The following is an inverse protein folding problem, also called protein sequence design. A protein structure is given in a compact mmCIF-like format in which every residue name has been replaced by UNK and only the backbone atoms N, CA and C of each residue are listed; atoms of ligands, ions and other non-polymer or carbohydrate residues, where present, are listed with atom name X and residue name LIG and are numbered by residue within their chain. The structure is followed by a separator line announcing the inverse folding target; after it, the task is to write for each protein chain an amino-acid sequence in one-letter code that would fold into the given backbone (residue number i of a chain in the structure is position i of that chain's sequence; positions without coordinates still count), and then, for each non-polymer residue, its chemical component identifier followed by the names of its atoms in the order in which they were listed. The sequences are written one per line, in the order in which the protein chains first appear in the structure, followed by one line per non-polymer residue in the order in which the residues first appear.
data_IF_765772080122
#
_entry.id   IF_765772080122
#
_cell.length_a   1.000
_cell.length_b   1.000
_cell.length_c   1.000
_cell.angle_alpha   90.00
_cell.angle_beta   90.00
_cell.angle_gamma   90.00
#
_symmetry.space_group_name_H-M   'P 1'
#
loop_
_entity.id
_entity.type
_entity.pdbx_description
1 polymer ?
#
# COMPACT_ATOMS: atom_id res chain seq x y z
N UNK A 1 13.21 4.91 16.83
CA UNK A 1 13.12 4.62 15.21
C UNK A 1 11.62 4.50 15.03
N UNK A 2 11.11 5.42 14.27
CA UNK A 2 9.69 5.64 13.75
C UNK A 2 9.64 4.49 12.42
N UNK A 3 9.62 3.62 12.34
CA UNK A 3 9.03 2.99 11.04
C UNK A 3 7.93 3.81 10.33
N UNK A 4 8.38 4.68 9.50
CA UNK A 4 7.25 5.34 8.68
C UNK A 4 6.22 4.47 8.10
N UNK A 5 5.38 4.65 7.62
CA UNK A 5 4.53 3.21 6.99
C UNK A 5 4.95 3.61 5.59
N UNK A 6 5.66 4.85 5.18
CA UNK A 6 6.58 5.08 3.87
C UNK A 6 7.51 4.21 3.61
N UNK A 7 8.60 4.00 4.69
CA UNK A 7 9.53 3.28 4.74
C UNK A 7 9.01 1.58 4.28
N UNK A 8 8.22 1.53 5.22
CA UNK A 8 7.84 0.38 5.33
C UNK A 8 7.52 -0.45 3.61
N UNK A 9 6.65 0.50 3.21
CA UNK A 9 5.93 0.37 1.57
C UNK A 9 7.25 0.51 0.40
N UNK A 10 7.86 1.41 0.61
CA UNK A 10 9.13 1.67 -0.35
C UNK A 10 10.05 0.46 -0.34
N UNK A 11 9.77 -0.82 1.18
CA UNK A 11 10.94 -1.98 0.60
C UNK A 11 10.16 -2.77 1.09
N UNK A 12 8.75 -3.20 0.64
CA UNK A 12 7.60 -4.50 0.31
C UNK A 12 8.32 -4.83 -1.14
N UNK A 13 8.11 -6.45 -0.88
CA UNK A 13 8.45 -7.19 -2.27
C UNK A 13 7.42 -6.74 -3.21
N UNK A 14 7.58 -6.78 -4.36
CA UNK A 14 6.32 -6.97 -5.58
C UNK A 14 5.62 -8.04 -5.57
N UNK A 15 4.66 -8.25 -5.41
CA UNK A 15 3.21 -9.28 -5.16
C UNK A 15 3.08 -9.55 -3.46
N UNK A 16 3.72 -8.60 -2.74
CA UNK A 16 3.39 -8.76 -0.68
C UNK A 16 2.10 -8.83 -1.18
N UNK A 17 1.52 -9.48 -0.97
CA UNK A 17 0.24 -9.87 0.13
C UNK A 17 -0.51 -8.65 0.96
N UNK A 18 -1.50 -8.12 0.68
CA UNK A 18 -2.26 -6.40 1.38
C UNK A 18 -3.48 -6.81 1.40
N UNK A 19 -4.00 -6.68 3.28
CA UNK A 19 -5.70 -6.89 3.17
C UNK A 19 -5.78 -5.98 2.72
N UNK A 20 -5.51 -4.17 3.10
CA UNK A 20 -6.13 -3.06 3.00
C UNK A 20 -4.96 -1.87 3.25
N UNK A 21 -5.21 -0.54 3.03
CA UNK A 21 -4.40 0.66 3.12
C UNK A 21 -5.45 1.43 3.74
N UNK A 22 -4.72 2.21 4.14
CA UNK A 22 -5.70 3.56 5.29
C UNK A 22 -5.16 4.70 4.55
N UNK A 23 -5.79 5.16 3.75
CA UNK A 23 -5.40 6.47 2.59
C UNK A 23 -6.65 7.79 3.24
N UNK A 24 -5.65 8.50 3.95
CA UNK A 24 -6.60 10.11 3.86
C UNK A 24 -7.58 9.51 5.44
N UNK A 25 -7.02 8.68 6.40
CA UNK A 25 -7.40 7.47 6.97
C UNK A 25 -9.09 6.97 6.94
N UNK A 26 -9.39 6.91 5.77
CA UNK A 26 -9.90 5.65 4.95
C UNK A 26 -9.51 4.46 4.55
N UNK A 27 -10.33 3.28 4.82
CA UNK A 27 -9.79 1.87 4.33
C UNK A 27 -10.24 1.78 3.03
N UNK A 28 -8.87 1.30 2.29
CA UNK A 28 -8.94 0.87 0.96
C UNK A 28 -8.47 -0.86 0.58
N UNK A 29 -9.31 -1.57 0.81
CA UNK A 29 -9.59 -2.99 -0.18
C UNK A 29 -8.60 -3.19 -0.99
N UNK A 30 -7.27 -3.67 -0.89
CA UNK A 30 -6.17 -4.27 -1.76
C UNK A 30 -6.00 -5.37 -1.52
N UNK A 31 -5.12 -6.02 -2.39
CA UNK A 31 -5.07 -7.69 -2.49
C UNK A 31 -2.98 -7.93 -2.28
N UNK A 32 -1.89 -6.80 -3.41
CA UNK A 32 -1.14 -7.10 -2.99
C UNK A 32 -0.66 -6.07 -3.76
N UNK A 33 0.77 -5.71 -2.76
CA UNK A 33 1.39 -4.64 -3.61
C UNK A 33 2.46 -5.33 -4.57
N UNK A 34 2.37 -3.77 -5.62
CA UNK A 34 3.23 -4.18 -6.99
C UNK A 34 4.46 -3.49 -7.16
N UNK A 35 4.62 -2.00 -6.69
CA UNK A 35 5.77 -1.23 -6.90
C UNK A 35 5.47 0.49 -5.90
N UNK A 36 6.76 1.02 -5.66
CA UNK A 36 6.65 2.44 -5.92
C UNK A 36 7.03 2.92 -6.35
N UNK A 37 6.78 4.50 -7.41
CA UNK A 37 7.59 4.73 -8.27
C UNK A 37 7.11 6.56 -8.27
N UNK A 38 7.97 7.14 -7.83
CA UNK A 38 7.91 8.69 -8.24
C UNK A 38 6.92 8.74 -6.56
N UNK A 39 7.27 8.48 -5.32
CA UNK A 39 6.45 8.39 -4.18
C UNK A 39 4.41 8.21 -4.93
N UNK A 40 4.73 7.43 -5.27
CA UNK A 40 3.18 7.09 -5.76
C UNK A 40 3.45 4.66 -5.53
N UNK A 41 2.58 5.25 -4.59
CA UNK A 41 2.01 3.19 -4.26
C UNK A 41 1.38 3.13 -5.15
N UNK A 42 1.49 1.37 -5.72
CA UNK A 42 0.75 0.23 -6.53
C UNK A 42 -0.06 -0.61 -6.29
N UNK A 43 -0.73 -0.32 -5.79
CA UNK A 43 -1.57 -1.84 -5.37
C UNK A 43 -2.59 -2.60 -6.70
N UNK A 44 -3.09 -3.76 -6.31
CA UNK A 44 -4.31 -4.26 -6.85
C UNK A 44 -5.19 -4.61 -5.90
N UNK A 45 -6.49 -4.48 -6.38
CA UNK A 45 -7.52 -4.39 -5.90
C UNK A 45 -8.26 -5.94 -6.17
N UNK A 46 -9.11 -6.51 -5.44
CA UNK A 46 -10.34 -7.71 -5.39
C UNK A 46 -10.46 -7.80 -7.01
N UNK A 47 -10.84 -6.82 -7.65
CA UNK A 47 -11.71 -7.23 -8.84
C UNK A 47 -10.64 -6.85 -10.38
N UNK A 48 -9.34 -7.32 -9.27
CA UNK A 48 -7.86 -6.93 -10.70
C UNK A 48 -7.66 -5.88 -11.25
N UNK A 49 -8.45 -4.34 -10.52
CA UNK A 49 -8.25 -3.26 -11.03
C UNK A 49 -6.60 -2.63 -10.19
N UNK A 50 -5.78 -1.92 -11.11
CA UNK A 50 -4.92 -1.27 -10.45
C UNK A 50 -5.27 -0.02 -9.48
N UNK A 51 -4.66 0.10 -8.42
CA UNK A 51 -5.01 1.77 -8.18
C UNK A 51 -3.50 2.20 -7.10
N UNK A 52 -3.82 3.28 -7.44
CA UNK A 52 -2.41 4.12 -7.04
C UNK A 52 -2.68 5.26 -5.84
N UNK A 53 -1.78 5.54 -4.83
CA UNK A 53 -1.95 6.15 -3.95
C UNK A 53 -0.99 7.26 -4.00
N UNK A 54 -0.82 7.88 -3.52
CA UNK A 54 0.35 8.74 -3.03
C UNK A 54 0.54 8.41 -1.63
N UNK A 55 1.73 7.53 -1.65
CA UNK A 55 2.63 7.85 -0.28
C UNK A 55 2.61 8.48 1.49
N UNK A 56 2.21 9.68 0.49
CA UNK A 56 2.05 10.47 2.08
C UNK A 56 0.60 10.99 2.75
N UNK A 57 0.03 10.33 1.61
CA UNK A 57 -1.62 10.10 2.36
C UNK A 57 -1.95 8.99 2.81
N UNK A 58 -1.03 8.08 2.83
CA UNK A 58 -0.52 6.13 3.17
C UNK A 58 -0.80 6.96 4.44
N UNK A 59 -1.63 6.34 5.64
CA UNK A 59 -1.42 6.51 6.64
C UNK A 59 -1.03 4.72 7.94
N UNK A 60 -1.29 3.77 7.13
CA UNK A 60 -1.04 2.79 7.62
C UNK A 60 -1.41 1.29 6.39
N UNK A 61 -0.68 0.37 6.49
CA UNK A 61 -1.18 -0.68 6.08
C UNK A 61 -1.14 -2.19 6.54
N UNK A 62 -2.11 -2.68 6.27
CA UNK A 62 -2.39 -4.36 6.88
C UNK A 62 -2.30 -5.27 6.08
N UNK A 63 -1.24 -6.54 6.65
CA UNK A 63 -0.92 -7.43 5.76
C UNK A 63 -1.58 -8.61 6.65
N UNK A 64 -1.95 -9.83 5.60
CA UNK A 64 -2.21 -11.05 6.00
C UNK A 64 -1.54 -11.58 6.82
N UNK A 65 -1.76 -12.60 8.38
CA UNK A 65 -1.18 -12.87 9.32
C UNK A 65 -1.24 -14.49 9.06
#
# INVERSE_FOLDING_TARGET
MSNNVQDVIKNLDPATPVDEVIVDGEPEGVTHFITVNDDVAYFRKNNNQIELFELDEISSITMPT
#
